data_IF_062806188155
#
_entry.id   IF_062806188155
#
_cell.length_a   1.000
_cell.length_b   1.000
_cell.length_c   1.000
_cell.angle_alpha   90.00
_cell.angle_beta   90.00
_cell.angle_gamma   90.00
#
_symmetry.space_group_name_H-M   'P 1'
#
loop_
_entity.id
_entity.type
_entity.pdbx_description
1 polymer ?
#
# COMPACT_ATOMS: atom_id res chain seq x y z
N UNK A 1 -31.13 -31.01 -16.34
CA UNK A 1 -29.88 -31.25 -15.82
C UNK A 1 -28.66 -30.16 -16.19
N UNK A 2 -28.73 -29.55 -15.00
CA UNK A 2 -27.27 -28.37 -15.67
C UNK A 2 -26.31 -29.17 -15.51
N UNK A 3 -25.25 -29.01 -16.42
CA UNK A 3 -23.70 -30.14 -16.62
C UNK A 3 -22.96 -29.78 -15.31
N UNK A 4 -22.23 -30.71 -14.88
CA UNK A 4 -21.76 -30.47 -13.46
C UNK A 4 -20.18 -29.74 -13.70
N UNK A 5 -19.62 -28.27 -13.29
CA UNK A 5 -18.27 -27.91 -13.39
C UNK A 5 -17.75 -28.19 -13.50
N UNK A 6 -16.34 -28.52 -14.52
CA UNK A 6 -15.35 -29.15 -14.92
C UNK A 6 -14.59 -29.26 -13.61
N UNK A 7 -14.23 -30.43 -13.35
CA UNK A 7 -13.10 -30.52 -11.89
C UNK A 7 -11.54 -30.24 -11.95
N UNK A 8 -11.77 -29.34 -11.43
CA UNK A 8 -10.20 -27.91 -11.61
C UNK A 8 -10.60 -26.98 -11.12
N UNK A 9 -11.85 -26.22 -10.84
CA UNK A 9 -12.27 -25.32 -10.58
C UNK A 9 -13.18 -25.29 -9.08
N UNK A 10 -12.30 -25.65 -7.99
CA UNK A 10 -12.70 -25.23 -6.80
C UNK A 10 -12.51 -23.46 -7.23
N UNK A 11 -13.51 -22.77 -7.22
CA UNK A 11 -14.00 -21.16 -7.71
C UNK A 11 -13.34 -20.73 -6.14
N UNK A 12 -12.32 -19.95 -6.42
CA UNK A 12 -12.12 -18.99 -5.34
C UNK A 12 -13.51 -18.24 -5.02
N UNK A 13 -14.26 -18.70 -3.65
CA UNK A 13 -15.46 -18.51 -3.56
C UNK A 13 -15.61 -16.92 -3.00
N UNK A 14 -16.26 -15.79 -3.30
CA UNK A 14 -16.18 -14.74 -2.80
C UNK A 14 -16.37 -14.81 -1.43
N UNK A 15 -15.50 -13.79 -0.65
CA UNK A 15 -14.98 -14.40 0.83
C UNK A 15 -16.39 -13.82 1.88
N UNK A 16 -17.51 -14.83 2.80
CA UNK A 16 -18.48 -14.40 3.04
C UNK A 16 -18.07 -13.86 4.11
N UNK A 17 -18.92 -12.69 4.22
CA UNK A 17 -18.91 -11.65 4.88
C UNK A 17 -19.06 -12.07 6.37
N UNK A 18 -19.43 -13.59 6.75
CA UNK A 18 -19.53 -14.15 8.25
C UNK A 18 -18.31 -14.47 8.55
N UNK A 19 -17.59 -14.75 7.77
CA UNK A 19 -16.18 -15.39 7.88
C UNK A 19 -15.06 -14.90 6.72
N UNK A 20 -14.13 -13.63 7.23
CA UNK A 20 -13.42 -13.09 6.59
C UNK A 20 -12.03 -14.26 6.03
N UNK A 21 -12.27 -15.53 6.42
CA UNK A 21 -11.09 -16.48 6.86
C UNK A 21 -11.60 -17.77 5.35
N UNK A 22 -12.85 -17.30 5.18
CA UNK A 22 -13.46 -18.78 4.45
C UNK A 22 -13.22 -17.87 2.89
N UNK A 23 -12.56 -17.30 2.32
CA UNK A 23 -12.32 -16.88 1.14
C UNK A 23 -10.29 -17.36 0.80
N UNK A 24 -9.89 -17.63 1.58
CA UNK A 24 -8.15 -17.47 2.13
C UNK A 24 -7.97 -18.47 0.98
N UNK A 25 -6.87 -18.19 0.60
CA UNK A 25 -6.37 -19.50 -0.58
C UNK A 25 -5.21 -20.16 0.53
N UNK A 26 -5.85 -21.38 1.02
CA UNK A 26 -5.09 -22.16 1.62
C UNK A 26 -3.43 -22.67 1.38
N UNK A 27 -3.69 -22.63 -0.10
CA UNK A 27 -2.19 -23.53 -0.67
C UNK A 27 -1.62 -22.27 -1.05
N UNK A 28 0.17 -22.18 0.03
CA UNK A 28 1.02 -21.00 -0.66
C UNK A 28 1.54 -21.60 -1.83
N UNK A 29 2.09 -22.36 -2.53
CA UNK A 29 2.45 -22.47 -3.94
C UNK A 29 1.18 -22.00 -4.65
N UNK A 30 0.10 -22.48 -4.58
CA UNK A 30 -1.22 -22.08 -5.77
C UNK A 30 -0.62 -20.42 -5.59
N UNK A 31 -0.94 -19.74 -4.51
CA UNK A 31 -0.55 -18.05 -3.92
C UNK A 31 0.20 -17.65 -4.63
N UNK A 32 1.84 -18.38 -4.68
CA UNK A 32 2.96 -18.08 -5.15
C UNK A 32 2.64 -18.10 -6.98
N UNK A 33 2.14 -19.12 -7.47
CA UNK A 33 1.71 -18.70 -8.71
C UNK A 33 0.62 -18.19 -9.07
N UNK A 34 0.26 -17.61 -8.70
CA UNK A 34 -0.94 -16.63 -9.07
C UNK A 34 -0.67 -15.41 -9.09
N UNK A 35 -0.16 -15.23 -8.00
CA UNK A 35 0.83 -13.57 -7.68
C UNK A 35 2.27 -13.45 -9.19
N UNK A 36 2.57 -14.89 -9.15
CA UNK A 36 4.03 -15.02 -10.27
C UNK A 36 3.34 -14.86 -11.90
N UNK A 37 2.02 -15.50 -12.08
CA UNK A 37 1.39 -15.08 -13.33
C UNK A 37 0.77 -13.66 -13.55
N UNK A 38 0.02 -13.01 -12.23
CA UNK A 38 -0.74 -11.38 -11.70
C UNK A 38 0.80 -10.54 -12.58
N UNK A 39 1.95 -11.13 -11.84
CA UNK A 39 3.02 -10.44 -12.13
C UNK A 39 2.95 -9.67 -13.62
N UNK A 40 3.66 -11.21 -14.24
CA UNK A 40 4.15 -10.97 -15.45
C UNK A 40 2.84 -10.73 -16.54
N UNK A 41 1.60 -10.28 -16.20
CA UNK A 41 0.60 -9.45 -16.73
C UNK A 41 0.86 -8.43 -16.89
N UNK A 42 1.54 -7.91 -15.61
CA UNK A 42 2.00 -6.71 -15.14
C UNK A 42 2.71 -5.54 -15.86
N UNK A 43 3.99 -6.93 -16.21
CA UNK A 43 4.96 -6.33 -16.94
C UNK A 43 4.74 -5.29 -17.97
N UNK A 44 3.67 -4.90 -18.80
CA UNK A 44 3.96 -4.53 -20.04
C UNK A 44 3.24 -2.73 -19.39
N UNK A 45 2.60 -2.97 -18.82
CA UNK A 45 2.04 -1.81 -17.87
C UNK A 45 2.91 -1.02 -16.89
N UNK A 46 3.88 -1.50 -16.42
CA UNK A 46 5.10 -1.62 -15.76
C UNK A 46 6.26 -0.75 -16.33
N UNK A 47 6.09 -1.22 -17.63
CA UNK A 47 6.94 -0.17 -18.34
C UNK A 47 6.31 1.20 -18.76
N UNK A 48 4.98 0.89 -19.05
CA UNK A 48 4.30 2.41 -19.20
C UNK A 48 4.56 3.30 -17.96
N UNK A 49 4.16 2.84 -16.91
CA UNK A 49 4.09 3.48 -15.50
C UNK A 49 5.69 4.02 -15.26
N UNK A 50 6.69 3.61 -15.63
CA UNK A 50 8.18 3.56 -15.80
C UNK A 50 8.37 5.08 -16.85
N UNK A 51 8.37 4.47 -17.40
CA UNK A 51 7.95 5.65 -19.12
C UNK A 51 7.61 7.38 -18.64
N UNK A 52 6.28 7.33 -18.03
CA UNK A 52 5.71 7.89 -17.15
C UNK A 52 6.54 8.92 -15.80
N UNK A 53 7.02 7.93 -15.07
CA UNK A 53 7.63 8.29 -13.99
C UNK A 53 9.19 8.92 -14.58
N UNK A 54 9.88 8.56 -15.57
CA UNK A 54 11.05 8.74 -15.98
C UNK A 54 10.98 10.45 -16.74
N UNK A 55 9.76 10.61 -17.50
CA UNK A 55 9.94 11.66 -17.62
C UNK A 55 8.93 12.49 -17.12
N UNK A 56 8.25 12.29 -15.95
CA UNK A 56 8.21 13.34 -14.68
C UNK A 56 9.61 13.64 -13.73
N UNK A 57 10.27 12.83 -13.51
CA UNK A 57 12.12 12.77 -13.06
C UNK A 57 12.73 13.75 -13.90
N UNK A 58 11.96 14.27 -15.28
CA UNK A 58 13.12 14.44 -16.06
C UNK A 58 14.23 13.83 -16.36
N UNK A 59 14.04 12.42 -16.42
CA UNK A 59 15.32 11.41 -16.64
C UNK A 59 15.65 11.82 -18.40
N UNK A 60 16.74 12.54 -18.75
CA UNK A 60 16.73 11.92 -20.46
C UNK A 60 16.22 11.19 -21.23
N UNK A 61 15.02 11.40 -22.46
CA UNK A 61 15.12 10.39 -22.94
C UNK A 61 15.94 9.27 -23.82
N UNK A 62 16.84 9.91 -24.14
CA UNK A 62 17.65 9.00 -24.79
C UNK A 62 19.14 8.53 -23.81
N UNK A 63 19.63 7.38 -23.90
CA UNK A 63 21.41 7.50 -23.63
C UNK A 63 22.40 8.02 -24.42
N UNK A 64 23.43 8.62 -23.76
CA UNK A 64 24.33 8.77 -24.54
C UNK A 64 25.06 7.82 -25.76
N UNK A 65 24.98 6.33 -25.14
CA UNK A 65 24.89 5.40 -26.32
C UNK A 65 24.16 5.78 -27.64
N UNK A 66 22.87 5.50 -27.61
CA UNK A 66 21.71 5.82 -28.25
C UNK A 66 22.02 6.74 -29.53
N UNK A 67 22.09 7.97 -28.89
CA UNK A 67 22.60 9.56 -29.49
C UNK A 67 23.65 9.33 -30.16
N UNK A 68 24.59 8.68 -29.83
CA UNK A 68 25.66 8.20 -30.47
C UNK A 68 25.54 7.46 -31.72
N UNK A 69 24.87 6.56 -31.56
CA UNK A 69 24.32 5.38 -32.37
C UNK A 69 23.86 6.15 -33.37
N UNK A 70 23.01 7.15 -33.27
CA UNK A 70 22.45 7.48 -34.20
C UNK A 70 23.09 9.13 -34.72
N UNK A 71 23.95 9.08 -34.54
CA UNK A 71 24.85 10.53 -34.99
C UNK A 71 24.22 11.80 -34.55
N UNK A 72 23.30 12.05 -33.17
CA UNK A 72 23.07 13.28 -32.60
C UNK A 72 23.97 13.00 -31.76
N UNK A 73 25.00 12.42 -31.22
CA UNK A 73 25.64 12.79 -29.89
C UNK A 73 26.18 14.56 -29.45
N UNK A 74 25.86 15.19 -30.84
CA UNK A 74 26.46 16.63 -30.52
C UNK A 74 24.62 17.23 -29.57
N UNK A 75 24.01 16.86 -30.10
CA UNK A 75 22.30 17.29 -29.49
C UNK A 75 22.28 17.69 -28.33
N UNK A 76 21.37 18.47 -27.85
CA UNK A 76 21.19 18.05 -26.16
C UNK A 76 19.69 17.66 -25.93
N UNK A 77 20.11 16.98 -24.92
CA UNK A 77 19.68 15.41 -24.52
C UNK A 77 18.59 16.09 -23.18
N UNK A 78 17.81 16.90 -23.04
CA UNK A 78 17.39 17.08 -22.16
C UNK A 78 15.27 17.37 -22.23
N UNK A 79 14.81 16.91 -20.68
CA UNK A 79 13.69 17.23 -20.90
C UNK A 79 13.30 18.43 -20.27
N UNK A 80 12.29 19.52 -20.52
CA UNK A 80 11.99 20.57 -20.09
C UNK A 80 11.31 20.10 -18.85
N UNK A 81 10.64 19.34 -18.65
CA UNK A 81 10.08 19.05 -17.17
C UNK A 81 8.17 19.63 -17.98
N UNK A 82 7.97 19.09 -19.15
CA UNK A 82 6.98 19.28 -19.65
C UNK A 82 5.83 18.13 -18.92
N UNK A 83 5.81 16.94 -18.45
CA UNK A 83 5.18 16.30 -18.20
C UNK A 83 4.95 16.36 -16.77
N UNK A 84 6.04 16.45 -15.93
CA UNK A 84 5.75 17.65 -14.80
C UNK A 84 4.82 18.33 -14.37
N UNK A 85 4.98 19.73 -15.45
CA UNK A 85 4.43 20.75 -15.51
C UNK A 85 2.53 20.48 -15.65
N UNK A 86 2.52 19.39 -16.80
CA UNK A 86 1.40 19.38 -17.16
C UNK A 86 0.68 17.77 -15.71
N UNK A 87 0.94 17.28 -15.37
CA UNK A 87 0.86 16.18 -13.82
C UNK A 87 0.18 17.40 -12.89
N UNK A 88 1.59 18.21 -12.49
CA UNK A 88 1.12 18.67 -11.87
C UNK A 88 -0.22 20.18 -11.39
N UNK A 89 -0.16 20.59 -12.71
CA UNK A 89 -1.64 21.50 -13.08
C UNK A 89 -2.82 21.08 -13.15
N UNK A 90 -2.78 19.37 -13.71
CA UNK A 90 -4.09 18.89 -13.45
C UNK A 90 -4.46 18.07 -12.33
N UNK A 91 -3.23 17.80 -11.27
CA UNK A 91 -3.53 17.34 -10.48
C UNK A 91 -3.92 18.68 -9.08
N UNK A 92 -3.32 19.56 -9.30
CA UNK A 92 -3.75 20.88 -8.41
C UNK A 92 -5.21 21.22 -8.19
N UNK A 93 -6.59 21.14 -9.22
CA UNK A 93 -7.47 21.08 -8.78
C UNK A 93 -8.25 20.40 -7.76
N UNK A 94 -7.61 19.25 -8.40
CA UNK A 94 -8.16 17.73 -7.29
C UNK A 94 -7.90 17.83 -5.69
N UNK A 95 -6.39 18.76 -5.64
CA UNK A 95 -5.85 18.94 -4.23
C UNK A 95 -6.95 19.58 -3.12
N UNK A 96 -7.24 21.11 -4.36
CA UNK A 96 -7.84 22.34 -3.56
C UNK A 96 -8.94 21.92 -3.71
N UNK A 97 -9.96 21.00 -4.19
CA UNK A 97 -11.28 20.94 -4.02
C UNK A 97 -11.22 19.19 -3.02
N UNK A 98 -10.18 18.94 -2.51
CA UNK A 98 -10.02 18.13 -1.59
C UNK A 98 -9.66 18.96 -0.16
N UNK A 99 -9.01 19.83 0.17
CA UNK A 99 -8.62 20.65 1.23
C UNK A 99 -9.12 22.08 1.45
N UNK A 100 -9.78 22.67 0.55
CA UNK A 100 -10.36 24.21 0.47
C UNK A 100 -11.65 23.94 1.09
N UNK A 101 -12.81 22.54 1.13
CA UNK A 101 -14.15 23.05 1.45
C UNK A 101 -14.29 22.57 2.78
N UNK A 102 -14.66 23.32 3.60
CA UNK A 102 -14.57 23.33 5.34
C UNK A 102 -16.43 23.63 5.30
N UNK A 103 -16.68 22.51 5.70
CA UNK A 103 -16.56 21.32 6.19
C UNK A 103 -16.07 20.04 4.92
N UNK A 104 -15.39 19.21 5.28
CA UNK A 104 -15.07 18.36 4.37
C UNK A 104 -16.08 17.00 3.73
N UNK A 105 -16.79 17.30 4.68
CA UNK A 105 -18.13 15.96 5.04
C UNK A 105 -19.16 17.02 5.85
N UNK A 106 -20.47 16.59 4.56
CA UNK A 106 -21.37 16.75 5.30
C UNK A 106 -22.34 15.91 5.29
N UNK A 107 -22.42 15.66 6.76
CA UNK A 107 -23.82 15.15 7.27
C UNK A 107 -25.52 15.29 7.34
N UNK A 108 -26.19 14.60 6.61
CA UNK A 108 -27.42 14.99 6.31
C UNK A 108 -28.05 13.56 6.83
N UNK A 109 -29.48 13.87 7.34
CA UNK A 109 -30.50 13.04 7.94
C UNK A 109 -32.23 13.37 7.41
N UNK A 110 -32.65 12.06 7.20
CA UNK A 110 -33.99 12.02 7.11
C UNK A 110 -34.73 12.38 8.70
N UNK A 111 -34.36 12.10 9.42
CA UNK A 111 -35.19 11.68 10.82
C UNK A 111 -35.47 13.37 11.22
N UNK A 112 -36.34 13.33 11.88
CA UNK A 112 -37.16 14.96 12.75
C UNK A 112 -36.75 15.15 13.84
N UNK A 113 -35.37 15.05 14.64
CA UNK A 113 -34.87 15.36 15.87
C UNK A 113 -34.63 16.67 15.90
N UNK A 114 -35.49 17.00 17.41
CA UNK A 114 -34.81 18.73 17.90
C UNK A 114 -33.65 18.82 17.40
N UNK A 115 -33.08 19.58 17.02
CA UNK A 115 -31.43 20.51 17.46
C UNK A 115 -30.85 19.09 16.48
N UNK A 116 -31.55 18.29 15.56
CA UNK A 116 -30.46 17.70 14.62
C UNK A 116 -29.22 18.12 13.93
N UNK A 117 -29.62 19.91 13.62
CA UNK A 117 -28.80 20.23 12.74
C UNK A 117 -27.62 21.00 13.72
N UNK A 118 -27.61 21.16 14.78
CA UNK A 118 -26.40 21.52 15.92
C UNK A 118 -25.55 20.29 15.79
N UNK A 119 -26.13 18.92 16.05
CA UNK A 119 -25.27 17.91 16.27
C UNK A 119 -25.00 17.15 14.80
N UNK A 120 -25.24 17.64 13.66
CA UNK A 120 -24.72 17.39 12.80
C UNK A 120 -23.71 18.02 12.42
N UNK A 121 -23.65 19.82 12.77
CA UNK A 121 -22.51 20.68 12.44
C UNK A 121 -21.50 19.91 13.55
N UNK A 122 -21.89 19.64 14.66
CA UNK A 122 -21.02 19.05 15.47
C UNK A 122 -20.09 18.07 15.04
N UNK A 123 -20.82 17.38 14.36
CA UNK A 123 -20.16 16.15 13.89
C UNK A 123 -19.10 16.31 12.34
N UNK A 124 -19.68 17.14 11.86
CA UNK A 124 -18.94 17.43 10.71
C UNK A 124 -17.46 18.08 10.88
N UNK A 125 -17.52 19.08 12.46
CA UNK A 125 -16.47 19.89 13.00
C UNK A 125 -15.07 18.69 13.19
N UNK A 126 -15.87 17.84 13.83
CA UNK A 126 -15.44 16.67 14.98
C UNK A 126 -14.92 15.80 13.53
N UNK A 127 -15.21 16.00 12.43
CA UNK A 127 -14.52 15.30 11.10
C UNK A 127 -13.70 15.99 11.17
N UNK A 128 -13.48 17.04 10.62
CA UNK A 128 -12.53 17.91 10.05
C UNK A 128 -11.33 17.62 10.67
N UNK A 129 -11.33 18.32 12.30
CA UNK A 129 -10.60 18.21 13.37
C UNK A 129 -9.72 17.01 13.43
N UNK A 130 -10.55 15.28 13.41
CA UNK A 130 -9.93 14.05 12.99
C UNK A 130 -8.91 14.07 11.63
N UNK A 131 -9.23 14.81 10.61
CA UNK A 131 -8.64 14.90 9.36
C UNK A 131 -7.62 15.63 10.10
N UNK A 132 -7.30 16.74 10.48
CA UNK A 132 -6.55 17.90 10.47
C UNK A 132 -5.16 17.15 11.54
N UNK A 133 -5.46 16.65 12.27
CA UNK A 133 -4.81 15.74 13.44
C UNK A 133 -3.73 14.53 12.77
N UNK A 134 -4.58 14.04 11.50
CA UNK A 134 -3.63 12.91 11.00
C UNK A 134 -2.64 13.59 10.42
N UNK A 135 -1.34 13.63 10.48
CA UNK A 135 -0.40 14.05 9.79
C UNK A 135 -0.16 13.99 8.30
N UNK A 136 -0.33 12.93 7.99
CA UNK A 136 -0.25 12.65 6.43
C UNK A 136 -1.20 12.52 5.76
N UNK A 137 -2.15 12.72 6.34
CA UNK A 137 -4.04 12.46 5.57
C UNK A 137 -3.60 13.69 4.52
N UNK A 138 -3.18 14.87 4.37
CA UNK A 138 -2.91 15.39 3.06
C UNK A 138 -1.58 14.80 2.02
N UNK A 139 -0.38 14.37 3.00
CA UNK A 139 0.37 13.77 1.55
C UNK A 139 0.00 12.65 1.25
N UNK A 140 -0.59 11.46 1.44
CA UNK A 140 -1.75 9.93 1.27
C UNK A 140 -2.81 11.00 0.30
N UNK A 141 -3.20 11.71 0.70
CA UNK A 141 -4.39 12.21 -0.78
C UNK A 141 -3.57 12.36 -1.65
N UNK A 142 -2.43 13.50 -1.60
CA UNK A 142 -1.77 13.89 -2.52
C UNK A 142 -1.28 13.02 -3.40
N UNK A 143 -0.53 12.10 -2.86
CA UNK A 143 0.11 10.97 -3.86
C UNK A 143 -0.90 10.07 -4.55
N UNK A 144 -2.39 9.66 -3.63
CA UNK A 144 -3.45 9.36 -4.30
C UNK A 144 -3.71 10.05 -5.98
N UNK A 145 -3.99 11.11 -5.87
CA UNK A 145 -4.75 12.14 -6.48
C UNK A 145 -3.30 12.15 -7.97
N UNK A 146 -2.35 11.98 -8.07
CA UNK A 146 -0.81 12.29 -8.33
C UNK A 146 -1.10 10.66 -9.06
N UNK A 147 -1.05 9.90 -8.50
CA UNK A 147 -1.00 8.18 -9.25
C UNK A 147 -2.48 8.22 -9.82
N UNK A 148 -3.51 8.77 -9.36
CA UNK A 148 -4.70 8.81 -10.72
C UNK A 148 -4.57 9.79 -11.75
N UNK A 149 -3.62 11.05 -11.82
CA UNK A 149 -3.03 11.81 -12.75
C UNK A 149 -2.30 10.98 -13.75
N UNK A 150 -1.20 10.58 -12.99
CA UNK A 150 -0.02 10.09 -13.73
C UNK A 150 -0.19 8.85 -14.34
N UNK A 151 -1.03 7.79 -13.56
CA UNK A 151 -1.32 6.57 -14.45
C UNK A 151 -2.64 6.32 -14.48
N UNK A 152 -4.00 6.66 -14.20
CA UNK A 152 -4.98 6.96 -14.54
C UNK A 152 -5.64 6.44 -13.13
N UNK A 153 -4.81 5.83 -11.89
CA UNK A 153 -5.44 5.23 -11.06
C UNK A 153 -4.95 5.67 -9.74
N UNK A 154 -5.64 6.12 -9.02
CA UNK A 154 -5.65 6.40 -7.61
C UNK A 154 -5.99 5.35 -6.66
N UNK A 155 -4.69 4.45 -6.10
CA UNK A 155 -5.61 3.73 -5.05
C UNK A 155 -5.39 3.91 -3.81
N UNK A 156 -5.60 3.70 -2.71
CA UNK A 156 -5.23 3.53 -1.38
C UNK A 156 -6.40 2.04 -0.65
N UNK A 157 -5.41 1.92 0.28
CA UNK A 157 -6.40 0.84 1.07
C UNK A 157 -5.85 1.38 2.88
N UNK A 158 -6.51 0.19 3.41
CA UNK A 158 -6.65 0.92 5.41
C UNK A 158 -5.30 -0.51 5.91
N UNK A 159 -4.12 -0.35 5.97
CA UNK A 159 -3.28 -1.28 6.36
C UNK A 159 -3.59 -1.74 7.84
N UNK A 160 -4.93 -1.08 9.17
CA UNK A 160 -4.79 -1.93 9.63
C UNK A 160 -7.10 -1.89 10.01
N UNK A 161 -7.03 -2.74 10.53
CA UNK A 161 -8.33 -3.61 10.28
C UNK A 161 -9.37 -2.60 10.86
N UNK A 162 -8.89 -1.73 12.24
CA UNK A 162 -9.73 -0.74 13.20
C UNK A 162 -9.42 0.58 12.70
N UNK A 163 -7.89 0.87 11.81
CA UNK A 163 -7.64 2.03 11.43
C UNK A 163 -8.91 2.43 10.29
N UNK A 164 -8.79 4.23 10.58
CA UNK A 164 -9.35 4.76 9.71
C UNK A 164 -8.06 6.01 8.84
N UNK A 165 -7.12 5.69 9.29
CA UNK A 165 -5.56 6.03 8.09
C UNK A 165 -5.39 4.90 7.42
N UNK A 166 -5.49 5.64 6.42
CA UNK A 166 -5.16 5.24 4.90
C UNK A 166 -3.93 5.17 4.48
N UNK A 167 -3.26 4.02 3.58
CA UNK A 167 -2.33 4.36 2.66
C UNK A 167 -2.62 4.46 1.17
N UNK A 168 -1.96 5.32 0.60
CA UNK A 168 -2.06 5.68 -1.11
C UNK A 168 -1.32 4.27 -1.45
N UNK A 169 -1.53 3.70 -2.49
CA UNK A 169 -0.72 2.91 -3.02
C UNK A 169 -0.11 2.95 -4.39
N UNK A 170 1.07 3.15 -4.88
CA UNK A 170 1.09 2.98 -6.65
C UNK A 170 0.67 1.95 -7.35
N UNK A 171 0.05 2.28 -8.55
CA UNK A 171 -0.41 1.11 -9.23
C UNK A 171 0.63 0.24 -9.79
N UNK A 172 1.73 0.18 -9.80
CA UNK A 172 2.51 -0.77 -9.86
C UNK A 172 2.79 -1.59 -9.01
N UNK A 173 1.95 -1.18 -7.73
CA UNK A 173 2.21 -2.16 -6.33
C UNK A 173 1.05 -3.11 -6.32
N UNK A 174 0.09 -3.34 -7.37
CA UNK A 174 -1.69 -3.88 -7.23
C UNK A 174 -1.42 -4.51 -7.83
N UNK A 175 -1.71 -6.39 -7.77
CA UNK A 175 -1.67 -7.13 -8.75
C UNK A 175 -3.10 -7.67 -8.55
N UNK A 176 -3.80 -7.53 -9.84
CA UNK A 176 -5.23 -7.80 -9.97
C UNK A 176 -5.90 -9.02 -10.45
N UNK A 177 -6.85 -9.51 -10.66
CA UNK A 177 -6.92 -10.66 -11.16
C UNK A 177 -6.82 -10.64 -12.79
N UNK A 178 -6.96 -11.68 -13.71
CA UNK A 178 -7.22 -11.58 -15.05
C UNK A 178 -8.76 -11.44 -15.21
N UNK A 179 -8.55 -9.82 -15.76
CA UNK A 179 -10.04 -9.61 -16.48
C UNK A 179 -10.86 -9.04 -15.42
N UNK A 180 -9.68 -8.33 -14.15
CA UNK A 180 -11.00 -7.64 -12.75
C UNK A 180 -11.70 -6.50 -13.43
N UNK A 181 -12.93 -6.88 -12.94
CA UNK A 181 -13.67 -5.59 -13.41
C UNK A 181 -13.59 -4.31 -12.25
N UNK A 182 -14.66 -3.10 -12.28
CA UNK A 182 -14.36 -1.68 -11.86
C UNK A 182 -14.39 -2.62 -10.21
N UNK A 183 -15.59 -2.73 -9.74
CA UNK A 183 -15.98 -3.65 -8.67
C UNK A 183 -14.56 -4.52 -7.50
N UNK A 184 -13.73 -3.63 -6.87
CA UNK A 184 -13.03 -4.93 -6.31
C UNK A 184 -13.90 -6.10 -5.32
N UNK A 185 -14.91 -5.51 -4.79
CA UNK A 185 -15.88 -6.63 -3.89
C UNK A 185 -15.52 -7.70 -4.53
N UNK A 186 -15.74 -7.86 -6.07
CA UNK A 186 -15.97 -8.89 -6.99
C UNK A 186 -14.77 -9.71 -7.19
N UNK A 187 -13.60 -9.16 -6.80
CA UNK A 187 -12.26 -9.83 -7.05
C UNK A 187 -11.96 -11.03 -6.27
N UNK A 188 -11.88 -11.92 -7.20
CA UNK A 188 -11.79 -13.49 -6.40
C UNK A 188 -10.06 -13.33 -5.33
N UNK A 189 -9.19 -12.21 -5.84
CA UNK A 189 -8.44 -11.97 -5.20
C UNK A 189 -7.80 -10.88 -5.42
N UNK A 190 -6.81 -10.15 -4.85
CA UNK A 190 -5.81 -9.38 -4.40
C UNK A 190 -4.42 -9.76 -4.31
N UNK A 191 -3.45 -9.01 -4.85
CA UNK A 191 -2.22 -8.90 -3.78
C UNK A 191 -1.86 -7.48 -3.97
N UNK A 192 -1.09 -6.99 -2.57
CA UNK A 192 -0.22 -5.95 -2.75
C UNK A 192 0.84 -6.28 -2.50
N UNK A 193 2.32 -6.08 -3.54
CA UNK A 193 3.02 -5.27 -2.91
C UNK A 193 3.95 -4.42 -2.26
N UNK A 194 4.37 -4.82 -1.27
CA UNK A 194 4.54 -4.04 0.17
C UNK A 194 6.22 -4.33 0.81
N UNK A 195 6.88 -3.01 1.05
CA UNK A 195 8.33 -3.26 1.45
C UNK A 195 7.97 -3.48 3.12
N UNK A 196 8.76 -4.19 3.77
CA UNK A 196 8.76 -4.30 4.91
C UNK A 196 9.88 -4.12 5.86
N UNK A 197 10.29 -3.25 6.60
CA UNK A 197 11.29 -3.13 7.30
C UNK A 197 11.47 -4.53 7.73
N UNK A 198 12.56 -4.96 8.13
CA UNK A 198 13.26 -5.82 9.20
C UNK A 198 12.83 -5.46 10.19
N UNK A 199 12.87 -4.58 10.83
CA UNK A 199 12.60 -4.40 12.00
C UNK A 199 11.20 -4.70 12.42
N UNK A 200 10.45 -4.44 11.62
CA UNK A 200 8.78 -4.65 11.31
C UNK A 200 8.39 -6.15 11.02
N UNK A 201 9.02 -7.06 10.31
CA UNK A 201 9.30 -8.23 10.57
C UNK A 201 9.33 -9.23 12.06
N UNK A 202 10.80 -8.52 12.28
CA UNK A 202 10.67 -8.92 13.98
C UNK A 202 10.06 -9.06 14.74
N UNK A 203 9.35 -7.53 14.76
CA UNK A 203 8.52 -7.40 15.85
C UNK A 203 6.79 -8.29 15.44
N UNK A 204 7.08 -8.57 13.67
CA UNK A 204 5.73 -9.25 13.80
C UNK A 204 5.89 -10.57 14.24
N UNK A 205 7.20 -11.23 14.76
CA UNK A 205 7.35 -12.58 14.92
C UNK A 205 7.89 -12.82 16.39
N UNK A 206 7.59 -11.66 17.38
CA UNK A 206 7.55 -11.31 18.46
C UNK A 206 6.79 -12.69 19.28
N UNK A 207 5.44 -12.72 18.79
CA UNK A 207 4.32 -13.60 19.24
C UNK A 207 4.20 -14.74 17.89
N UNK A 208 4.44 -15.71 18.07
CA UNK A 208 4.72 -17.15 17.22
C UNK A 208 2.91 -17.24 16.81
N UNK A 209 2.05 -17.19 17.98
CA UNK A 209 0.81 -18.32 17.87
C UNK A 209 -0.06 -16.83 17.42
N UNK A 210 -0.09 -15.41 18.03
CA UNK A 210 -0.66 -14.81 17.54
C UNK A 210 -0.19 -14.31 15.70
N UNK A 211 0.75 -14.37 14.90
CA UNK A 211 1.29 -14.06 14.02
C UNK A 211 0.40 -15.01 12.96
N UNK A 212 0.59 -16.43 13.60
CA UNK A 212 -0.30 -17.45 13.06
C UNK A 212 -1.85 -17.57 13.11
N UNK A 213 -2.62 -16.74 13.79
CA UNK A 213 -3.62 -16.32 14.01
C UNK A 213 -3.81 -15.09 12.82
N UNK A 214 -3.45 -14.00 12.48
CA UNK A 214 -3.08 -13.27 11.66
C UNK A 214 -2.76 -13.80 10.23
N UNK A 215 -2.64 -14.88 10.28
CA UNK A 215 -2.00 -15.21 8.88
C UNK A 215 -0.60 -15.86 8.14
N UNK A 216 -0.02 -14.86 9.39
CA UNK A 216 1.78 -15.19 8.67
C UNK A 216 2.26 -16.66 9.27
N UNK A 217 2.89 -16.93 7.90
CA UNK A 217 3.90 -18.21 8.16
C UNK A 217 5.20 -17.62 9.24
N UNK A 218 5.71 -18.17 10.44
CA UNK A 218 6.84 -17.81 11.05
C UNK A 218 8.12 -18.70 10.47
N UNK A 219 8.10 -19.54 10.08
CA UNK A 219 9.18 -20.27 9.27
C UNK A 219 9.77 -19.47 7.74
N UNK A 220 8.65 -18.99 7.19
CA UNK A 220 9.05 -18.40 5.89
C UNK A 220 9.97 -17.01 6.18
N UNK A 221 8.99 -16.15 7.06
CA UNK A 221 9.84 -14.88 7.32
C UNK A 221 10.99 -14.59 7.91
N UNK A 222 11.57 -15.83 8.81
CA UNK A 222 12.40 -16.52 9.50
C UNK A 222 13.30 -16.36 8.00
N UNK A 223 13.15 -17.58 7.25
CA UNK A 223 13.86 -17.54 5.94
C UNK A 223 14.88 -16.46 5.14
N UNK A 224 13.53 -15.53 5.53
CA UNK A 224 13.50 -14.21 4.61
C UNK A 224 14.71 -13.40 5.03
N UNK A 225 13.83 -13.29 6.75
CA UNK A 225 15.02 -12.33 7.31
C UNK A 225 17.04 -12.80 7.45
N UNK A 226 16.87 -14.43 7.52
CA UNK A 226 17.96 -15.03 7.27
C UNK A 226 19.12 -14.50 6.01
N UNK A 227 18.38 -14.94 4.72
CA UNK A 227 18.64 -14.65 3.06
C UNK A 227 18.85 -13.05 3.02
N UNK A 228 18.06 -12.19 4.12
CA UNK A 228 18.57 -10.57 4.00
C UNK A 228 19.78 -10.74 4.30
N UNK A 229 20.23 -11.42 5.53
CA UNK A 229 21.20 -11.29 6.51
C UNK A 229 22.74 -11.27 5.49
N UNK A 230 22.17 -12.93 4.89
CA UNK A 230 23.40 -13.58 4.24
C UNK A 230 23.29 -12.73 2.35
N UNK A 231 23.02 -12.06 2.05
CA UNK A 231 22.34 -10.98 0.65
C UNK A 231 23.72 -9.65 1.11
N UNK A 232 23.32 -9.20 2.23
CA UNK A 232 23.84 -7.61 1.84
C UNK A 232 24.83 -7.58 2.46
N UNK A 233 25.84 -8.43 3.47
CA UNK A 233 26.93 -8.35 3.54
C UNK A 233 26.54 -7.37 5.14
N UNK A 234 25.42 -7.27 5.45
CA UNK A 234 25.44 -6.43 6.71
C UNK A 234 25.79 -7.42 8.33
N UNK A 235 27.03 -6.68 8.84
CA UNK A 235 26.79 -6.79 10.16
C UNK A 235 26.54 -7.11 11.19
N UNK A 236 25.90 -7.81 11.64
CA UNK A 236 24.68 -8.19 12.36
C UNK A 236 25.89 -8.29 13.31
N UNK A 237 25.61 -8.27 14.47
CA UNK A 237 26.66 -8.29 16.41
C UNK A 237 27.28 -9.76 15.68
N UNK A 238 28.05 -10.34 15.93
CA UNK A 238 28.42 -11.74 15.36
C UNK A 238 28.17 -12.98 16.33
N UNK A 239 26.87 -12.65 17.83
CA UNK A 239 26.64 -13.50 18.33
C UNK A 239 25.12 -13.21 18.46
N UNK A 240 24.27 -12.39 17.34
CA UNK A 240 22.98 -12.25 17.65
C UNK A 240 21.99 -12.91 16.45
N UNK A 241 21.50 -14.15 17.40
CA UNK A 241 20.61 -15.28 16.21
C UNK A 241 18.96 -14.31 15.88
N UNK A 242 18.74 -14.73 14.99
CA UNK A 242 17.24 -14.10 14.33
C UNK A 242 16.09 -14.16 16.08
N UNK A 243 16.57 -15.66 16.20
CA UNK A 243 15.49 -15.76 17.87
C UNK A 243 15.92 -14.85 18.69
N UNK A 244 17.30 -14.58 19.23
CA UNK A 244 17.85 -13.38 20.34
C UNK A 244 17.44 -11.96 19.70
N UNK A 245 16.94 -11.57 18.35
CA UNK A 245 17.00 -10.43 18.05
C UNK A 245 14.85 -10.03 18.08
N UNK A 246 14.65 -11.51 17.77
CA UNK A 246 13.17 -11.10 18.56
C UNK A 246 12.84 -11.41 19.66
N UNK A 247 13.64 -11.78 20.98
CA UNK A 247 13.78 -11.95 21.97
C UNK A 247 14.09 -10.29 23.07
N UNK A 248 15.36 -10.09 22.04
CA UNK A 248 15.44 -8.42 22.86
C UNK A 248 14.66 -7.36 22.01
N UNK A 249 13.69 -7.00 21.14
CA UNK A 249 12.70 -6.84 20.73
C UNK A 249 11.17 -6.55 21.37
N UNK A 250 11.03 -8.04 21.82
CA UNK A 250 10.12 -8.29 22.88
C UNK A 250 10.21 -7.61 23.69
N UNK A 251 11.09 -7.80 24.59
CA UNK A 251 11.61 -6.99 26.13
C UNK A 251 11.59 -5.54 25.64
N UNK A 252 11.96 -4.73 25.08
CA UNK A 252 11.83 -3.69 24.83
C UNK A 252 10.46 -3.19 24.59
N UNK A 253 9.34 -4.07 23.65
CA UNK A 253 7.93 -3.14 23.09
C UNK A 253 7.38 -3.90 24.59
N UNK A 254 7.72 -4.72 25.78
CA UNK A 254 7.34 -4.94 26.85
C UNK A 254 7.33 -4.09 28.19
N UNK A 255 8.85 -3.14 27.53
CA UNK A 255 9.24 -1.87 29.05
C UNK A 255 8.44 -0.69 28.37
N UNK A 256 8.01 -0.91 27.54
CA UNK A 256 6.94 0.24 27.16
C UNK A 256 5.91 0.89 27.78
N UNK A 257 5.34 0.02 29.12
CA UNK A 257 4.29 0.27 30.04
C UNK A 257 5.15 1.03 31.64
N UNK A 258 4.85 2.39 31.06
CA UNK A 258 5.05 3.42 32.56
C UNK A 258 5.92 3.27 33.18
N UNK A 259 7.27 4.18 33.05
CA UNK A 259 7.77 4.66 34.01
C UNK A 259 8.30 5.97 33.89
N UNK A 260 7.10 6.93 35.08
CA UNK A 260 6.55 8.01 35.47
C UNK A 260 7.72 8.61 36.73
N UNK A 261 8.93 8.21 36.21
CA UNK A 261 9.78 8.65 37.10
C UNK A 261 11.25 8.98 36.63
N UNK A 262 11.08 10.29 35.84
CA UNK A 262 12.62 11.32 35.09
C UNK A 262 11.48 12.49 35.85
N UNK A 263 11.57 12.79 36.96
CA UNK A 263 11.75 13.83 37.29
C UNK A 263 13.16 14.11 37.18
N UNK A 264 13.61 15.61 36.07
CA UNK A 264 14.67 16.22 37.29
C UNK A 264 14.74 17.35 36.20
N UNK A 265 14.65 18.63 36.92
CA UNK A 265 15.35 20.03 36.29
C UNK A 265 14.72 20.71 35.15
#
# INVERSE_FOLDING_TARGET
MNPEPPAGTDALRAPDPSNPNSGRVIDARRVRRLISAGAKNLEHRLEQYRLVEDAYDRIPPDTEEQLRADGLGWAANVDWGGMEAGIDSAASPFVNLLTEPEPFVKFSSTAKIPNLHHALGELARADAEMLRDWPDWIYEAQMMIHNRVAHGMGIFYFPQPHGWHFQSLHPANLITPPKAGLNPERWPWCAIITEFQIEDLIAKLADKEEARSQGWNPPAVREAIEKYRLGNGVKWPANMDVDQAVHGFSNHVLMGTFDESMTLK
#
